data_IF_969119120811
#
_entry.id   IF_969119120811
#
_cell.length_a   1.000
_cell.length_b   1.000
_cell.length_c   1.000
_cell.angle_alpha   90.00
_cell.angle_beta   90.00
_cell.angle_gamma   90.00
#
_symmetry.space_group_name_H-M   'P 1'
#
loop_
_entity.id
_entity.type
_entity.pdbx_description
1 polymer ?
#
# COMPACT_ATOMS: atom_id res chain seq x y z
N UNK A 1 -31.64 36.74 -10.92
CA UNK A 1 -32.45 35.60 -10.71
C UNK A 1 -31.57 35.25 -12.09
N UNK A 2 -30.57 34.16 -12.45
CA UNK A 2 -30.25 32.64 -12.24
C UNK A 2 -28.86 32.59 -12.41
N UNK A 3 -28.23 33.35 -11.51
CA UNK A 3 -26.71 32.69 -11.71
C UNK A 3 -25.86 32.05 -10.74
N UNK A 4 -26.41 31.27 -9.77
CA UNK A 4 -26.16 30.45 -8.54
C UNK A 4 -25.67 29.03 -8.11
N UNK A 5 -26.17 28.06 -9.36
CA UNK A 5 -26.39 26.70 -9.35
C UNK A 5 -25.70 25.74 -10.26
N UNK A 6 -24.43 26.41 -10.04
CA UNK A 6 -23.33 25.29 -11.41
C UNK A 6 -21.91 25.14 -10.24
N UNK A 7 -22.31 25.19 -9.15
CA UNK A 7 -20.81 24.34 -8.65
C UNK A 7 -20.90 23.75 -7.50
N UNK A 8 -21.96 22.18 -7.64
CA UNK A 8 -22.19 21.62 -6.91
C UNK A 8 -22.63 20.50 -7.35
N UNK A 9 -21.21 19.88 -8.15
CA UNK A 9 -21.64 18.29 -8.50
C UNK A 9 -19.77 18.05 -9.08
N UNK A 10 -19.31 17.09 -9.09
CA UNK A 10 -18.07 16.20 -9.14
C UNK A 10 -16.87 16.87 -8.82
N UNK A 11 -16.52 16.57 -7.85
CA UNK A 11 -15.24 16.33 -6.33
C UNK A 11 -15.24 14.48 -6.67
N UNK A 12 -14.53 13.64 -7.27
CA UNK A 12 -14.72 12.66 -7.07
C UNK A 12 -14.34 12.38 -5.93
N UNK A 13 -15.22 11.50 -5.04
CA UNK A 13 -15.82 11.19 -3.67
C UNK A 13 -14.78 10.73 -2.57
N UNK A 14 -14.65 12.35 -2.05
CA UNK A 14 -13.24 12.01 -0.92
C UNK A 14 -13.10 10.74 0.04
N UNK A 15 -14.58 10.07 0.21
CA UNK A 15 -15.06 9.20 0.84
C UNK A 15 -14.21 7.69 1.16
N UNK A 16 -13.48 7.66 -0.49
CA UNK A 16 -12.75 6.19 -1.17
C UNK A 16 -11.63 6.58 -0.48
N UNK A 17 -11.05 7.69 -0.02
CA UNK A 17 -9.38 8.22 0.75
C UNK A 17 -9.50 8.29 2.02
N UNK A 18 -10.91 8.53 2.96
CA UNK A 18 -10.81 8.79 4.12
C UNK A 18 -11.35 6.57 4.55
N UNK A 19 -11.91 6.04 3.62
CA UNK A 19 -11.72 4.69 3.97
C UNK A 19 -10.10 4.10 4.39
N UNK A 20 -9.58 4.34 2.87
CA UNK A 20 -8.34 3.63 3.16
C UNK A 20 -7.08 3.85 3.74
N UNK A 21 -7.12 5.39 4.17
CA UNK A 21 -6.65 6.18 5.66
C UNK A 21 -7.11 5.54 6.57
N UNK A 22 -8.32 4.82 7.31
CA UNK A 22 -8.45 3.45 8.01
C UNK A 22 -7.87 2.67 7.98
N UNK A 23 -8.13 2.26 6.56
CA UNK A 23 -7.07 0.90 6.61
C UNK A 23 -5.61 1.19 6.97
N UNK A 24 -4.80 2.16 6.61
CA UNK A 24 -3.83 1.87 6.85
C UNK A 24 -3.52 2.33 8.29
N UNK A 25 -4.30 3.43 8.91
CA UNK A 25 -4.10 3.24 10.44
C UNK A 25 -4.43 1.89 11.03
N UNK A 26 -5.25 1.27 10.82
CA UNK A 26 -5.48 -0.49 11.35
C UNK A 26 -3.93 -1.13 11.14
N UNK A 27 -3.60 -0.69 9.73
CA UNK A 27 -2.51 -1.59 9.21
C UNK A 27 -1.15 -1.27 10.04
N UNK A 28 -1.63 -0.31 10.71
CA UNK A 28 0.35 0.19 10.89
C UNK A 28 -0.32 -0.19 13.00
N UNK A 29 -1.21 0.13 13.57
CA UNK A 29 -1.62 -0.69 14.44
C UNK A 29 -1.38 -2.21 14.86
N UNK A 30 -1.82 -2.70 13.95
CA UNK A 30 -1.48 -4.38 13.49
C UNK A 30 0.09 -4.29 13.31
N UNK A 31 1.15 -3.74 12.68
CA UNK A 31 2.53 -3.67 12.93
C UNK A 31 2.95 -3.53 14.30
N UNK A 32 2.53 -2.13 14.94
CA UNK A 32 3.25 -1.96 16.50
C UNK A 32 2.77 -3.08 17.37
N UNK A 33 1.51 -3.67 16.84
CA UNK A 33 1.24 -4.82 17.67
C UNK A 33 1.84 -6.24 17.54
N UNK A 34 2.31 -6.41 16.30
CA UNK A 34 3.08 -7.40 15.93
C UNK A 34 4.50 -7.39 16.56
N UNK A 35 5.13 -6.29 16.05
CA UNK A 35 6.19 -5.83 16.78
C UNK A 35 6.60 -5.77 18.33
N UNK A 36 5.52 -5.45 18.86
CA UNK A 36 5.45 -5.97 20.70
C UNK A 36 5.12 -7.64 20.74
N UNK A 37 4.92 -8.17 20.01
CA UNK A 37 4.93 -9.91 19.97
C UNK A 37 6.47 -9.75 19.88
N UNK A 38 7.47 -10.44 20.86
CA UNK A 38 8.61 -10.95 20.68
C UNK A 38 8.73 -12.20 19.56
N UNK A 39 8.47 -12.23 18.52
CA UNK A 39 8.54 -13.28 17.53
C UNK A 39 10.19 -13.85 17.26
N UNK A 40 11.35 -13.67 18.10
CA UNK A 40 12.69 -13.38 17.73
C UNK A 40 13.21 -13.65 16.79
N UNK A 41 13.60 -14.65 15.65
CA UNK A 41 13.59 -14.77 14.48
C UNK A 41 12.67 -14.76 13.27
N UNK A 42 11.42 -14.43 13.82
CA UNK A 42 10.23 -14.40 12.67
C UNK A 42 9.49 -12.60 12.62
N UNK A 43 10.25 -12.20 13.44
CA UNK A 43 9.67 -10.79 13.63
C UNK A 43 10.19 -9.75 12.96
N UNK A 44 11.43 -10.05 12.04
CA UNK A 44 11.82 -9.34 10.52
C UNK A 44 10.57 -9.95 9.20
N UNK A 45 10.79 -11.23 9.14
CA UNK A 45 10.11 -11.64 8.31
C UNK A 45 8.47 -11.15 8.25
N UNK A 46 7.74 -11.21 10.01
CA UNK A 46 6.44 -10.75 9.67
C UNK A 46 6.33 -9.53 9.51
N UNK A 47 7.40 -8.76 10.17
CA UNK A 47 7.36 -6.88 9.46
C UNK A 47 7.53 -6.83 8.43
N UNK A 48 8.25 -7.45 7.39
CA UNK A 48 8.09 -7.24 5.70
C UNK A 48 6.65 -7.47 5.42
N UNK A 49 6.59 -8.69 5.67
CA UNK A 49 5.06 -9.11 4.93
C UNK A 49 4.12 -8.23 4.85
N UNK A 50 4.41 -7.68 6.61
CA UNK A 50 2.62 -6.33 6.61
C UNK A 50 3.03 -4.85 5.75
N UNK A 51 4.15 -4.37 5.80
CA UNK A 51 4.96 -3.52 5.36
C UNK A 51 4.52 -3.85 3.78
N UNK A 52 4.76 -4.97 2.85
CA UNK A 52 4.63 -5.44 1.53
C UNK A 52 2.81 -4.93 1.27
N UNK A 53 1.75 -5.46 2.53
CA UNK A 53 0.62 -5.43 1.97
C UNK A 53 0.17 -4.00 2.46
N UNK A 54 0.52 -3.83 3.36
CA UNK A 54 0.43 -1.74 3.06
C UNK A 54 0.64 -1.07 2.07
N UNK A 55 2.05 -1.25 1.45
CA UNK A 55 2.32 -0.77 0.28
C UNK A 55 1.46 -0.88 -0.94
N UNK A 56 0.94 -1.92 -0.87
CA UNK A 56 0.27 -2.72 -2.04
C UNK A 56 -0.81 -1.90 -1.56
N UNK A 57 -1.86 -1.49 -0.48
CA UNK A 57 -3.61 -0.80 -0.58
C UNK A 57 -3.13 0.55 -0.62
N UNK A 58 -1.81 1.19 -0.40
CA UNK A 58 -1.22 2.57 -1.01
C UNK A 58 -1.16 2.51 -1.96
N UNK A 59 -0.68 1.51 -3.00
CA UNK A 59 -0.58 1.77 -4.24
C UNK A 59 -1.55 1.84 -5.01
N UNK A 60 -2.51 0.60 -5.12
CA UNK A 60 -3.77 0.45 -5.39
C UNK A 60 -4.91 1.60 -4.91
N UNK A 61 -4.49 2.32 -3.94
CA UNK A 61 -5.82 3.28 -3.66
C UNK A 61 -5.41 4.45 -3.59
N UNK A 62 -4.40 4.78 -2.70
CA UNK A 62 -3.63 6.23 -2.79
C UNK A 62 -2.93 6.59 -4.58
N UNK A 63 -2.80 6.20 -5.33
CA UNK A 63 -2.02 5.96 -6.93
C UNK A 63 -3.17 6.08 -7.57
N UNK A 64 -4.29 5.84 -7.26
CA UNK A 64 -5.24 6.19 -8.51
C UNK A 64 -4.99 4.88 -9.29
N UNK A 65 -4.33 3.86 -9.11
CA UNK A 65 -3.90 2.71 -10.24
C UNK A 65 -4.86 2.48 -11.37
N UNK A 66 -6.12 2.61 -10.73
CA UNK A 66 -7.64 2.38 -11.05
C UNK A 66 -7.80 3.21 -12.26
N UNK A 67 -7.50 3.79 -12.52
CA UNK A 67 -7.96 5.33 -13.26
C UNK A 67 -7.28 5.58 -14.10
N UNK A 68 -5.72 5.12 -13.91
CA UNK A 68 -4.70 5.75 -14.59
C UNK A 68 -4.58 4.93 -16.18
N UNK A 69 -4.03 5.50 -17.08
CA UNK A 69 -3.74 4.52 -18.00
C UNK A 69 -2.47 3.44 -18.14
N UNK A 70 -3.03 2.50 -18.53
CA UNK A 70 -2.68 0.89 -18.64
C UNK A 70 -0.96 0.90 -18.53
N UNK A 71 -0.06 1.81 -18.98
CA UNK A 71 1.21 2.40 -19.34
C UNK A 71 1.76 2.66 -17.64
N UNK A 72 1.22 3.65 -16.65
CA UNK A 72 1.77 3.97 -15.06
C UNK A 72 1.73 2.18 -14.45
N UNK A 73 0.71 1.45 -14.76
CA UNK A 73 0.06 0.33 -14.17
C UNK A 73 1.21 -0.53 -14.55
N UNK A 74 1.42 -0.80 -15.69
CA UNK A 74 2.91 -1.64 -16.33
C UNK A 74 4.31 -1.26 -15.83
N UNK A 75 4.55 -0.10 -15.82
CA UNK A 75 6.10 0.52 -15.14
C UNK A 75 6.00 0.26 -13.51
N UNK A 76 4.66 0.47 -12.63
CA UNK A 76 4.65 -0.01 -11.34
C UNK A 76 4.59 -1.55 -11.41
N UNK A 77 3.82 -2.20 -12.41
CA UNK A 77 4.25 -3.60 -12.36
C UNK A 77 5.46 -4.08 -12.18
N UNK A 78 6.22 -3.26 -12.90
CA UNK A 78 7.85 -3.99 -13.04
C UNK A 78 8.20 -3.50 -12.25
N UNK A 79 8.42 -2.41 -11.39
CA UNK A 79 9.39 -2.05 -10.16
C UNK A 79 9.10 -2.71 -9.32
N UNK A 80 7.41 -3.11 -9.52
CA UNK A 80 6.98 -4.16 -7.64
C UNK A 80 7.79 -5.80 -8.35
N UNK A 81 7.33 -6.29 -9.61
CA UNK A 81 8.18 -7.03 -9.51
C UNK A 81 9.68 -7.13 -9.33
N UNK A 82 10.54 -6.37 -9.40
CA UNK A 82 12.15 -6.25 -9.46
C UNK A 82 12.54 -6.08 -8.00
N UNK A 83 11.17 -4.80 -6.73
CA UNK A 83 11.75 -5.13 -5.77
C UNK A 83 11.08 -6.46 -5.17
N UNK A 84 10.26 -7.13 -5.32
CA UNK A 84 9.69 -8.86 -4.94
C UNK A 84 11.03 -9.70 -4.96
N UNK A 85 11.55 -9.61 -6.34
CA UNK A 85 13.17 -10.06 -6.87
C UNK A 85 14.20 -10.06 -5.54
N UNK A 86 14.32 -8.71 -5.58
CA UNK A 86 15.39 -8.49 -4.55
C UNK A 86 15.18 -8.43 -3.20
N UNK A 87 13.82 -8.47 -2.83
CA UNK A 87 13.06 -9.21 -1.15
C UNK A 87 13.59 -10.59 -0.68
N UNK A 88 13.07 -11.30 -2.36
CA UNK A 88 13.05 -12.91 -2.12
C UNK A 88 15.17 -13.05 -1.86
N UNK A 89 15.67 -12.28 -3.32
CA UNK A 89 17.32 -13.43 -3.08
C UNK A 89 18.14 -12.52 -1.92
N UNK A 90 17.63 -11.16 -0.71
CA UNK A 90 18.12 -10.87 0.35
C UNK A 90 17.60 -11.96 1.55
N UNK A 91 16.18 -12.59 1.88
CA UNK A 91 15.82 -13.57 2.58
C UNK A 91 16.76 -15.21 2.15
N UNK A 92 16.92 -15.04 1.07
CA UNK A 92 17.60 -16.37 0.44
C UNK A 92 19.28 -16.45 1.19
N UNK A 93 19.48 -14.94 0.89
CA UNK A 93 20.91 -15.02 1.23
C UNK A 93 20.84 -14.87 2.59
N UNK A 94 20.18 -15.08 3.16
CA UNK A 94 20.50 -14.53 5.02
C UNK A 94 20.06 -16.04 5.33
N UNK A 95 18.89 -17.03 4.45
CA UNK A 95 18.86 -18.09 5.15
C UNK A 95 20.18 -18.99 4.98
N UNK A 96 20.79 -18.94 3.73
CA UNK A 96 22.04 -19.63 3.61
C UNK A 96 23.54 -19.16 4.01
N UNK A 97 23.44 -18.42 4.72
CA UNK A 97 24.86 -17.97 5.40
C UNK A 97 24.75 -18.40 6.93
#
# INVERSE_FOLDING_TARGET
MEHEKEHALHSPGYGIYILVWVGLVVFTGLTIAVAGVNLKEFTVTTALLIAGVKSLLVLFYFMHLKYEPILFKLMISVCLITFVIFIVLTFFDILFR
#
